data_IF_180825656349
#
_entry.id   IF_180825656349
#
_cell.length_a   1.000
_cell.length_b   1.000
_cell.length_c   1.000
_cell.angle_alpha   90.00
_cell.angle_beta   90.00
_cell.angle_gamma   90.00
#
_symmetry.space_group_name_H-M   'P 1'
#
loop_
_entity.id
_entity.type
_entity.pdbx_description
1 polymer ?
#
# COMPACT_ATOMS: atom_id res chain seq x y z
N UNK A 1 -3.81 1.36 -17.21
CA UNK A 1 -2.40 1.41 -16.59
C UNK A 1 -1.87 0.24 -15.60
N UNK A 2 -1.05 -0.30 -15.33
CA UNK A 2 -0.86 -1.34 -14.72
C UNK A 2 -0.07 -0.73 -13.45
N UNK A 3 -1.20 -0.79 -12.59
CA UNK A 3 -0.87 -0.72 -10.95
C UNK A 3 0.02 -1.12 -10.44
N UNK A 4 0.83 -0.73 -9.90
CA UNK A 4 1.80 -1.36 -9.06
C UNK A 4 1.33 -2.28 -7.99
N UNK A 5 0.31 -2.30 -7.64
CA UNK A 5 -0.55 -3.12 -6.61
C UNK A 5 -0.81 -4.59 -7.32
N UNK A 6 -1.07 -4.49 -8.52
CA UNK A 6 -1.83 -5.49 -9.74
C UNK A 6 -0.45 -6.15 -9.44
N UNK A 7 0.85 -5.62 -10.04
CA UNK A 7 1.72 -6.21 -10.26
C UNK A 7 2.35 -7.21 -9.05
N UNK A 8 2.61 -6.69 -7.72
CA UNK A 8 3.04 -6.88 -6.77
C UNK A 8 1.59 -8.31 -6.87
N UNK A 9 0.80 -8.21 -6.13
CA UNK A 9 -0.40 -9.41 -6.33
C UNK A 9 -0.58 -10.24 -7.52
N UNK A 10 0.15 -10.14 -8.59
CA UNK A 10 0.30 -11.41 -9.41
C UNK A 10 1.53 -11.96 -9.17
N UNK A 11 2.69 -11.13 -8.26
CA UNK A 11 3.96 -12.04 -7.81
C UNK A 11 3.34 -12.65 -6.88
N UNK A 12 2.52 -12.53 -5.92
CA UNK A 12 1.82 -13.66 -4.83
C UNK A 12 1.30 -14.92 -5.35
N UNK A 13 0.48 -14.68 -6.02
CA UNK A 13 -0.09 -15.77 -7.32
C UNK A 13 1.28 -16.10 -8.31
N UNK A 14 1.75 -15.90 -8.53
CA UNK A 14 3.41 -16.58 -9.28
C UNK A 14 4.11 -17.01 -8.09
N UNK A 15 4.58 -16.39 -7.04
CA UNK A 15 5.51 -16.98 -6.06
C UNK A 15 4.69 -18.34 -4.87
N UNK A 16 3.62 -18.22 -4.78
CA UNK A 16 2.93 -19.37 -4.28
C UNK A 16 2.32 -20.33 -5.07
N UNK A 17 2.28 -20.44 -6.76
CA UNK A 17 1.80 -21.22 -7.54
C UNK A 17 0.27 -21.38 -7.73
N UNK A 18 -0.11 -20.38 -6.84
CA UNK A 18 -1.91 -19.91 -7.25
C UNK A 18 -2.77 -19.51 -8.70
N UNK A 19 -3.11 -20.59 -8.87
CA UNK A 19 -4.04 -19.96 -9.88
C UNK A 19 -5.86 -19.75 -9.62
N UNK A 20 -6.01 -18.74 -9.61
CA UNK A 20 -7.37 -17.74 -9.28
C UNK A 20 -8.12 -17.50 -10.68
N UNK A 21 -9.10 -18.15 -10.47
CA UNK A 21 -10.00 -17.76 -11.83
C UNK A 21 -10.14 -16.19 -11.88
N UNK A 22 -10.13 -15.88 -13.19
CA UNK A 22 -10.76 -14.78 -13.69
C UNK A 22 -11.48 -14.54 -12.89
N UNK A 23 -12.96 -14.75 -12.88
CA UNK A 23 -13.85 -14.40 -12.39
C UNK A 23 -13.44 -13.65 -10.81
N UNK A 24 -13.17 -15.05 -10.19
CA UNK A 24 -12.62 -14.19 -8.48
C UNK A 24 -11.69 -13.41 -8.37
N UNK A 25 -10.89 -13.03 -9.80
CA UNK A 25 -10.48 -11.79 -9.75
C UNK A 25 -10.74 -10.66 -9.50
N UNK A 26 -12.04 -10.82 -11.11
CA UNK A 26 -13.00 -9.63 -10.62
C UNK A 26 -14.01 -9.33 -8.99
N UNK A 27 -14.29 -10.29 -9.14
CA UNK A 27 -15.17 -10.12 -7.23
C UNK A 27 -14.18 -9.75 -6.53
N UNK A 28 -12.64 -9.82 -6.51
CA UNK A 28 -11.57 -9.30 -5.59
C UNK A 28 -11.03 -7.92 -5.81
N UNK A 29 -11.72 -6.92 -6.74
CA UNK A 29 -11.69 -5.63 -7.15
C UNK A 29 -11.24 -4.90 -5.94
N UNK A 30 -12.54 -4.50 -5.25
CA UNK A 30 -12.64 -3.51 -3.99
C UNK A 30 -11.23 -4.01 -3.22
N UNK A 31 -11.12 -5.33 -2.90
CA UNK A 31 -9.85 -5.89 -2.21
C UNK A 31 -8.72 -5.32 -3.03
N UNK A 32 -8.54 -5.53 -4.08
CA UNK A 32 -7.21 -5.22 -4.61
C UNK A 32 -6.98 -3.58 -4.54
N UNK A 33 -7.97 -2.77 -4.73
CA UNK A 33 -7.85 -1.44 -4.74
C UNK A 33 -7.49 -0.74 -3.19
N UNK A 34 -7.82 -1.82 -2.32
CA UNK A 34 -7.82 -1.20 -0.90
C UNK A 34 -6.12 -1.80 -0.69
N UNK A 35 -6.16 -2.92 -0.98
CA UNK A 35 -4.58 -3.25 -0.82
C UNK A 35 -3.80 -2.56 -1.59
N UNK A 36 -3.74 -1.90 -2.49
CA UNK A 36 -2.96 -0.76 -3.40
C UNK A 36 -2.92 0.57 -2.87
N UNK A 37 -4.09 1.17 -2.13
CA UNK A 37 -3.97 2.28 -1.45
C UNK A 37 -3.31 2.34 0.07
N UNK A 38 -3.50 1.27 0.66
CA UNK A 38 -2.42 1.09 2.10
C UNK A 38 -0.81 1.02 1.75
N UNK A 39 -0.95 -0.30 0.49
CA UNK A 39 0.87 -0.11 0.14
C UNK A 39 1.53 1.31 -0.24
N UNK A 40 0.50 2.19 -1.13
CA UNK A 40 1.20 3.21 -1.60
C UNK A 40 1.16 4.54 -0.24
N UNK A 41 0.38 4.84 0.66
CA UNK A 41 0.27 5.54 1.61
C UNK A 41 1.74 4.84 2.76
N UNK A 42 1.47 3.74 2.83
CA UNK A 42 2.91 3.25 3.74
C UNK A 42 4.25 4.18 3.52
N UNK A 43 4.19 3.80 2.17
CA UNK A 43 5.28 3.80 1.16
C UNK A 43 5.91 5.03 1.26
N UNK A 44 4.89 5.88 0.69
CA UNK A 44 4.87 7.94 0.83
C UNK A 44 5.40 7.64 2.32
N UNK A 45 4.63 7.59 3.05
CA UNK A 45 4.56 7.82 4.21
C UNK A 45 6.41 7.93 4.92
N UNK A 46 6.79 6.46 4.75
CA UNK A 46 8.82 6.18 4.88
C UNK A 46 9.43 6.76 3.85
N UNK A 47 9.17 7.00 2.46
CA UNK A 47 9.87 7.17 1.89
C UNK A 47 10.12 8.56 1.52
N UNK A 48 9.18 9.60 2.66
CA UNK A 48 8.65 11.04 2.22
C UNK A 48 10.40 11.71 2.68
N UNK A 49 10.95 11.24 3.55
CA UNK A 49 11.90 12.41 4.10
C UNK A 49 13.60 12.65 3.13
N UNK A 50 13.71 11.06 2.53
CA UNK A 50 14.45 10.64 1.09
C UNK A 50 13.91 11.52 0.12
N UNK A 51 12.56 11.56 -0.01
CA UNK A 51 12.13 11.99 -1.19
C UNK A 51 12.17 13.82 -1.31
N UNK A 52 11.94 14.40 -0.25
CA UNK A 52 12.15 15.55 -0.34
C UNK A 52 13.76 16.01 0.08
N UNK A 53 14.49 15.00 0.33
CA UNK A 53 16.17 15.59 0.46
C UNK A 53 16.20 15.81 -1.31
N UNK A 54 16.13 14.44 -1.78
CA UNK A 54 16.29 14.31 -3.45
C UNK A 54 15.73 15.68 -3.83
N UNK A 55 14.40 16.27 -3.59
CA UNK A 55 13.61 16.73 -4.21
C UNK A 55 14.85 18.35 -3.99
N UNK A 56 14.71 18.52 -2.73
CA UNK A 56 15.98 19.97 -2.47
C UNK A 56 16.83 19.89 -3.32
N UNK A 57 17.43 19.08 -3.65
CA UNK A 57 18.80 19.03 -4.42
C UNK A 57 18.78 19.41 -5.60
N UNK A 58 17.80 18.21 -6.24
CA UNK A 58 17.24 18.69 -7.91
C UNK A 58 16.39 18.35 -8.16
N UNK A 59 15.18 19.59 -8.49
CA UNK A 59 14.37 19.62 -9.27
C UNK A 59 14.07 20.47 -10.18
N UNK A 60 13.62 20.08 -11.35
CA UNK A 60 13.53 20.95 -12.80
C UNK A 60 12.03 21.96 -12.11
N UNK A 61 12.19 23.53 -12.72
CA UNK A 61 11.43 24.25 -12.95
C UNK A 61 9.79 24.00 -12.87
N UNK A 62 9.04 23.87 -12.22
CA UNK A 62 7.27 23.64 -12.46
C UNK A 62 7.29 22.17 -12.48
N UNK A 63 8.33 21.37 -11.62
CA UNK A 63 8.36 20.05 -11.57
C UNK A 63 7.18 19.79 -9.94
N UNK A 64 6.58 19.07 -9.57
CA UNK A 64 5.80 18.91 -8.39
C UNK A 64 6.35 17.57 -7.71
N UNK A 65 6.82 17.70 -6.71
CA UNK A 65 6.89 16.10 -5.70
C UNK A 65 5.60 15.29 -5.42
N UNK A 66 5.71 14.61 -5.67
CA UNK A 66 4.35 13.39 -5.72
C UNK A 66 4.60 12.32 -4.61
N UNK A 67 3.95 13.46 -3.93
CA UNK A 67 3.96 12.41 -2.58
C UNK A 67 3.00 12.62 -1.26
N UNK A 68 2.22 11.84 -1.29
CA UNK A 68 0.95 12.15 -0.64
C UNK A 68 0.80 12.99 0.83
N UNK A 69 2.78 12.70 1.59
CA UNK A 69 2.42 13.36 2.62
C UNK A 69 2.74 15.23 2.38
N UNK A 70 3.48 15.19 0.88
CA UNK A 70 3.92 16.44 0.77
C UNK A 70 2.45 17.35 0.85
N UNK A 71 1.53 16.41 -0.22
CA UNK A 71 -0.17 16.92 -1.25
C UNK A 71 -1.25 17.07 0.30
N UNK A 72 -0.73 16.38 1.22
CA UNK A 72 -1.67 16.58 2.85
C UNK A 72 -1.21 17.54 3.40
N UNK A 73 0.38 17.99 3.39
CA UNK A 73 0.46 19.22 4.11
C UNK A 73 0.34 20.10 3.38
N UNK A 74 0.10 20.27 2.07
CA UNK A 74 -0.42 21.93 1.59
C UNK A 74 -1.73 21.77 1.51
N UNK A 75 -2.67 20.93 1.46
CA UNK A 75 -3.95 21.24 1.18
C UNK A 75 -4.75 21.08 2.25
N UNK A 76 -3.99 20.75 3.25
CA UNK A 76 -4.70 20.72 5.36
C UNK A 76 -3.67 22.31 5.32
N UNK A 77 -2.76 22.86 4.99
CA UNK A 77 -2.27 23.87 5.52
C UNK A 77 -1.21 23.60 7.04
N UNK A 78 -1.24 22.29 6.95
CA UNK A 78 -0.10 21.62 8.44
C UNK A 78 1.42 21.38 8.26
N UNK A 79 2.09 20.74 8.85
CA UNK A 79 3.30 20.63 8.91
C UNK A 79 3.47 19.25 8.74
N UNK A 80 4.69 18.83 7.64
CA UNK A 80 5.27 17.30 7.28
C UNK A 80 4.66 16.49 8.49
N UNK A 81 5.27 16.70 9.63
CA UNK A 81 5.24 15.51 10.95
C UNK A 81 3.36 15.83 11.20
N UNK A 82 2.26 16.40 11.14
CA UNK A 82 1.11 16.87 11.48
C UNK A 82 0.64 15.48 10.32
N UNK A 83 0.89 15.90 9.29
CA UNK A 83 0.85 15.48 7.68
C UNK A 83 0.83 13.53 8.09
N UNK A 84 1.86 13.31 8.29
CA UNK A 84 2.51 11.80 8.86
C UNK A 84 1.27 11.11 9.56
N UNK A 85 1.21 11.99 10.98
CA UNK A 85 0.13 11.69 11.83
C UNK A 85 -1.32 11.43 11.31
N UNK A 86 -1.91 11.92 10.28
CA UNK A 86 -3.23 12.14 9.99
C UNK A 86 -3.33 10.92 8.74
N UNK A 87 -2.08 10.97 7.90
CA UNK A 87 -2.12 9.64 7.29
C UNK A 87 -1.85 8.32 7.59
N UNK A 88 -1.17 8.51 9.17
CA UNK A 88 -1.49 7.35 10.05
C UNK A 88 -2.51 6.29 10.41
N UNK A 89 -3.29 7.65 10.91
CA UNK A 89 -4.48 7.42 11.03
C UNK A 89 -5.66 6.97 10.43
N UNK A 90 -5.27 7.49 9.33
CA UNK A 90 -6.19 7.19 7.55
C UNK A 90 -5.89 5.74 7.23
N UNK A 91 -4.27 5.21 7.30
CA UNK A 91 -3.59 4.26 7.29
C UNK A 91 -4.63 3.02 7.88
N UNK A 92 -4.84 3.35 9.27
CA UNK A 92 -5.24 1.87 10.30
C UNK A 92 -6.81 1.99 9.86
N UNK A 93 -7.46 3.17 9.58
CA UNK A 93 -9.17 3.08 9.18
C UNK A 93 -9.18 2.31 8.16
N UNK A 94 -8.37 2.17 6.76
CA UNK A 94 -8.45 1.58 5.85
C UNK A 94 -7.80 0.42 5.75
N UNK A 95 -7.03 -0.20 6.88
CA UNK A 95 -6.60 -1.63 7.18
C UNK A 95 -8.06 -2.64 8.15
N UNK A 96 -8.95 -1.64 9.12
CA UNK A 96 -9.86 -2.20 9.23
C UNK A 96 -10.96 -2.35 8.23
N UNK A 97 -10.86 -1.32 7.41
CA UNK A 97 -11.90 -1.53 6.49
C UNK A 97 -11.60 -2.95 5.45
N UNK A 98 -10.10 -2.80 5.36
CA UNK A 98 -9.56 -4.29 4.16
C UNK A 98 -10.13 -5.53 4.99
N UNK A 99 -9.63 -5.54 6.04
CA UNK A 99 -9.95 -6.51 6.35
C UNK A 99 -11.62 -6.84 6.83
N UNK A 100 -12.24 -6.01 6.97
CA UNK A 100 -13.91 -6.79 6.89
C UNK A 100 -14.09 -7.19 5.31
N UNK A 101 -13.57 -6.31 4.33
CA UNK A 101 -14.29 -7.13 2.78
C UNK A 101 -13.41 -8.44 2.66
N UNK A 102 -12.30 -8.56 3.34
CA UNK A 102 -11.56 -9.94 3.27
C UNK A 102 -12.12 -10.65 4.23
N UNK A 103 -12.76 -10.09 5.15
CA UNK A 103 -13.66 -11.24 6.12
C UNK A 103 -15.13 -11.73 5.53
N UNK A 104 -15.47 -10.55 5.13
CA UNK A 104 -16.70 -10.93 4.33
C UNK A 104 -16.84 -11.51 2.95
N UNK A 105 -15.58 -11.89 2.16
CA UNK A 105 -15.02 -12.68 1.32
C UNK A 105 -15.06 -13.90 1.58
N UNK A 106 -14.22 -14.00 2.70
CA UNK A 106 -14.29 -15.72 3.13
C UNK A 106 -15.12 -16.21 3.61
N UNK A 107 -15.93 -15.15 4.29
CA UNK A 107 -17.27 -16.05 5.26
C UNK A 107 -18.60 -15.91 3.74
N UNK A 108 -18.34 -15.56 2.62
CA UNK A 108 -19.20 -16.21 1.56
C UNK A 108 -18.91 -17.21 1.06
N UNK A 109 -19.43 -17.39 -0.37
CA UNK A 109 -19.06 -18.56 -1.12
C UNK A 109 -17.38 -18.78 -1.34
N UNK A 110 -16.44 -17.75 -1.77
CA UNK A 110 -15.22 -18.36 -1.11
C UNK A 110 -14.47 -18.71 -0.08
N UNK A 111 -14.78 -18.45 0.72
CA UNK A 111 -14.38 -18.97 2.31
C UNK A 111 -14.52 -20.88 1.95
N UNK A 112 -14.92 -21.00 0.91
CA UNK A 112 -14.94 -22.79 0.72
C UNK A 112 -13.60 -22.95 -0.06
N UNK A 113 -12.73 -21.73 -0.56
CA UNK A 113 -11.71 -22.63 -1.26
C UNK A 113 -10.07 -22.36 -0.55
N UNK A 114 -9.33 -22.83 -0.71
CA UNK A 114 -8.19 -23.16 -0.12
C UNK A 114 -7.35 -21.78 -0.81
N UNK A 115 -6.96 -22.09 -2.11
CA UNK A 115 -6.44 -21.20 -2.67
C UNK A 115 -6.65 -19.16 -2.64
N UNK A 116 -8.07 -19.26 -2.24
CA UNK A 116 -8.38 -18.18 -2.28
C UNK A 116 -8.14 -17.39 -0.84
N UNK A 117 -8.44 -18.39 0.46
CA UNK A 117 -7.69 -18.16 1.20
C UNK A 117 -5.95 -17.77 1.16
N UNK A 118 -5.37 -18.74 0.66
CA UNK A 118 -4.16 -18.54 0.50
C UNK A 118 -3.27 -17.33 -0.40
N UNK A 119 -3.87 -17.14 -1.05
CA UNK A 119 -4.31 -15.79 -1.77
C UNK A 119 -4.25 -14.30 -1.20
N UNK A 120 -5.72 -14.20 -0.35
CA UNK A 120 -5.79 -13.27 0.84
C UNK A 120 -4.78 -13.26 1.43
N UNK A 121 -4.49 -14.30 2.11
CA UNK A 121 -3.16 -14.47 3.14
C UNK A 121 -2.25 -13.56 2.69
N UNK A 122 -1.53 -14.40 0.99
CA UNK A 122 0.13 -13.87 0.57
C UNK A 122 -0.23 -12.23 0.66
N UNK A 123 -1.50 -11.40 -0.01
CA UNK A 123 -1.63 -10.29 0.12
C UNK A 123 -1.29 -9.29 1.54
N UNK A 124 -2.28 -10.20 2.38
CA UNK A 124 -1.79 -9.10 3.90
C UNK A 124 -0.11 -9.77 4.30
N UNK A 125 0.38 -10.59 3.97
CA UNK A 125 1.71 -10.73 4.32
C UNK A 125 2.60 -10.17 3.54
N UNK A 126 1.99 -9.08 2.63
CA UNK A 126 2.80 -8.67 1.99
C UNK A 126 2.35 -6.87 2.05
N UNK A 127 1.58 -6.69 2.64
CA UNK A 127 1.28 -5.14 3.34
C UNK A 127 1.87 -5.11 4.49
N UNK A 128 2.31 -6.57 5.70
CA UNK A 128 2.31 -6.13 6.56
C UNK A 128 4.37 -6.32 6.12
N UNK A 129 5.09 -7.15 5.64
CA UNK A 129 6.01 -7.12 5.21
C UNK A 129 6.50 -5.83 4.78
N UNK A 130 5.75 -5.64 3.74
CA UNK A 130 6.25 -3.75 3.04
C UNK A 130 6.44 -2.56 4.12
N UNK A 131 5.58 -2.73 5.03
CA UNK A 131 5.75 -1.23 6.40
C UNK A 131 6.91 -1.86 7.49
N UNK A 132 6.96 -3.43 7.59
CA UNK A 132 8.09 -3.66 8.22
C UNK A 132 9.70 -3.73 7.64
N UNK A 133 9.42 -3.80 6.31
CA UNK A 133 10.35 -3.29 5.90
C UNK A 133 10.99 -1.97 5.28
N UNK A 134 9.61 -1.14 5.21
CA UNK A 134 10.03 0.27 5.44
C UNK A 134 10.47 0.92 6.40
N UNK A 135 10.28 0.32 7.07
CA UNK A 135 10.62 0.63 8.79
C UNK A 135 12.11 0.42 8.94
N UNK A 136 12.77 -0.87 8.77
CA UNK A 136 14.25 -1.08 8.91
C UNK A 136 14.67 -0.83 8.06
N UNK A 137 14.61 -0.57 6.75
CA UNK A 137 15.17 -0.41 5.67
C UNK A 137 16.64 0.54 5.39
N UNK A 138 17.95 0.42 5.28
CA UNK A 138 18.71 1.39 4.89
C UNK A 138 18.52 2.86 4.45
N UNK A 139 17.88 2.15 3.13
CA UNK A 139 17.06 2.84 2.55
C UNK A 139 16.18 4.14 2.74
N UNK A 140 15.19 4.12 3.65
CA UNK A 140 14.69 5.13 4.26
C UNK A 140 15.11 5.94 5.56
N UNK A 141 16.03 5.20 6.00
CA UNK A 141 16.99 5.61 7.28
C UNK A 141 18.25 5.95 7.32
N UNK A 142 18.63 6.82 6.06
CA UNK A 142 20.34 7.36 5.87
C UNK A 142 20.27 8.17 7.15
N UNK A 143 21.53 7.63 7.86
CA UNK A 143 22.42 8.41 8.87
C UNK A 143 23.12 9.29 7.83
N UNK A 144 23.18 10.78 7.93
CA UNK A 144 24.60 11.86 7.30
C UNK A 144 25.84 11.41 8.43
#
# INVERSE_FOLDING_TARGET
MINTSSFVAALVRYSARLHVPTETMKALEGIHESYGKLGIIVNDIHSFNKELRLWNQDHKEGAKMLNIVNNMSIDAGVSYSTAKRILWVLCREWEIDHQEMVAKMVAGKGGADPTLKMYLKGLEYVLGGNEYWSETTERYHWRD
#
